data_IF_654405765891
#
_entry.id   IF_654405765891
#
_cell.length_a   1.000
_cell.length_b   1.000
_cell.length_c   1.000
_cell.angle_alpha   90.00
_cell.angle_beta   90.00
_cell.angle_gamma   90.00
#
_symmetry.space_group_name_H-M   'P 1'
#
loop_
_entity.id
_entity.type
_entity.pdbx_description
1 polymer ?
#
# COMPACT_ATOMS: atom_id res chain seq x y z
N UNK A 1 13.48 -4.34 8.04
CA UNK A 1 15.24 -4.40 7.50
C UNK A 1 15.63 -3.86 8.10
N UNK A 2 15.23 -2.05 7.50
CA UNK A 2 16.25 -1.21 7.80
C UNK A 2 16.10 -0.67 9.33
N UNK A 3 15.19 -0.51 10.14
CA UNK A 3 15.29 -0.40 11.61
C UNK A 3 16.07 -1.28 12.54
N UNK A 4 16.04 -2.91 11.59
CA UNK A 4 16.51 -3.70 12.48
C UNK A 4 17.96 -3.71 12.41
N UNK A 5 18.52 -3.23 10.87
CA UNK A 5 20.08 -2.71 10.42
C UNK A 5 20.70 -1.49 11.37
N UNK A 6 19.63 -0.89 11.49
CA UNK A 6 19.76 0.52 12.16
C UNK A 6 19.96 -0.30 14.13
N UNK A 7 19.01 -0.73 14.40
CA UNK A 7 19.45 -1.30 15.77
C UNK A 7 20.28 -2.16 15.70
N UNK A 8 21.32 -3.14 15.02
CA UNK A 8 22.14 -3.74 14.79
C UNK A 8 23.56 -2.45 15.22
N UNK A 9 23.07 -1.57 14.41
CA UNK A 9 24.50 -0.64 14.41
C UNK A 9 24.24 0.06 15.92
N UNK A 10 23.71 0.26 16.14
CA UNK A 10 23.70 0.59 17.48
C UNK A 10 23.98 -0.38 18.44
N UNK A 11 24.23 -1.38 18.14
CA UNK A 11 23.70 -2.78 19.56
C UNK A 11 25.44 -3.08 19.69
N UNK A 12 26.33 -2.37 19.20
CA UNK A 12 27.91 -2.88 19.74
C UNK A 12 28.19 -2.41 21.73
N UNK A 13 27.27 -1.86 22.09
CA UNK A 13 27.00 -2.39 23.58
C UNK A 13 26.22 -3.16 24.38
N UNK A 14 25.43 -3.97 24.18
CA UNK A 14 24.72 -4.83 24.06
C UNK A 14 24.96 -6.33 23.67
N UNK A 15 25.38 -6.88 24.18
CA UNK A 15 25.78 -8.14 23.83
C UNK A 15 24.52 -9.25 23.59
N UNK A 16 23.59 -8.79 22.87
CA UNK A 16 22.48 -9.90 22.20
C UNK A 16 21.72 -9.36 21.27
N UNK A 17 22.89 -9.93 19.62
CA UNK A 17 21.73 -9.46 18.47
C UNK A 17 20.42 -10.59 18.74
N UNK A 18 19.48 -9.91 18.42
CA UNK A 18 18.77 -10.88 18.50
C UNK A 18 18.06 -11.23 16.76
N UNK A 19 17.67 -12.18 16.74
CA UNK A 19 17.40 -12.87 15.77
C UNK A 19 16.15 -11.80 14.79
N UNK A 20 17.09 -11.85 13.23
CA UNK A 20 16.29 -10.89 12.77
C UNK A 20 14.21 -11.34 12.60
N UNK A 21 13.83 -12.25 12.59
CA UNK A 21 12.41 -12.50 12.37
C UNK A 21 11.68 -12.16 13.62
N UNK A 22 12.55 -12.26 14.99
CA UNK A 22 12.12 -11.79 15.99
C UNK A 22 11.47 -10.15 16.03
N UNK A 23 12.20 -9.44 15.33
CA UNK A 23 12.65 -7.84 15.22
C UNK A 23 11.08 -7.27 14.33
N UNK A 24 10.80 -8.38 13.95
CA UNK A 24 9.42 -8.37 12.96
C UNK A 24 8.20 -8.50 14.04
N UNK A 25 8.64 -8.68 15.20
CA UNK A 25 7.31 -8.08 16.60
C UNK A 25 7.57 -6.97 17.11
N UNK A 26 9.13 -6.66 17.40
CA UNK A 26 9.52 -5.62 18.21
C UNK A 26 9.27 -4.17 17.35
N UNK A 27 8.96 -4.09 16.24
CA UNK A 27 8.53 -2.48 15.69
C UNK A 27 7.27 -2.21 16.01
N UNK A 28 6.73 -2.57 16.07
CA UNK A 28 5.14 -2.17 16.97
C UNK A 28 5.17 -1.15 18.11
N UNK A 29 4.57 -0.37 18.99
CA UNK A 29 3.93 0.21 20.30
C UNK A 29 2.90 -0.29 20.55
N UNK A 30 2.81 -1.55 21.35
CA UNK A 30 2.08 -1.35 22.17
C UNK A 30 0.41 -0.67 22.01
N UNK A 31 -0.58 -0.64 21.73
CA UNK A 31 -1.31 0.37 22.39
C UNK A 31 -2.09 0.59 23.94
N UNK A 32 -1.54 1.73 24.49
CA UNK A 32 -2.37 2.08 25.85
C UNK A 32 -4.14 1.47 25.99
N UNK A 33 -4.30 1.34 25.17
CA UNK A 33 -5.77 1.01 24.97
C UNK A 33 -5.66 -0.77 25.35
N UNK A 34 -4.63 -1.06 25.42
CA UNK A 34 -4.68 -2.24 25.45
C UNK A 34 -4.97 -3.09 27.50
N UNK A 35 -6.08 -2.58 28.20
CA UNK A 35 -6.40 -2.75 28.96
C UNK A 35 -7.66 -3.90 28.44
N UNK A 36 -7.89 -4.25 27.35
CA UNK A 36 -8.51 -5.18 27.06
C UNK A 36 -7.43 -6.00 26.81
N UNK A 37 -6.15 -6.31 26.83
CA UNK A 37 -5.43 -7.81 27.28
C UNK A 37 -5.83 -8.71 27.77
N UNK A 38 -7.24 -8.41 28.80
CA UNK A 38 -8.05 -9.34 29.50
C UNK A 38 -8.36 -10.44 29.02
N UNK A 39 -7.83 -11.54 28.47
CA UNK A 39 -8.10 -12.62 27.99
C UNK A 39 -8.95 -12.82 26.40
N UNK A 40 -8.56 -12.53 25.77
CA UNK A 40 -8.73 -13.00 24.06
C UNK A 40 -9.21 -14.57 23.73
N UNK A 41 -10.67 -14.63 23.89
CA UNK A 41 -10.69 -16.19 23.92
C UNK A 41 -10.73 -16.94 22.68
N UNK A 42 -10.21 -18.20 22.69
CA UNK A 42 -10.31 -18.80 21.23
C UNK A 42 -11.13 -19.00 20.50
N UNK A 43 -12.50 -18.99 20.95
CA UNK A 43 -13.92 -18.38 20.36
C UNK A 43 -13.68 -17.30 19.56
N UNK A 44 -13.19 -16.41 20.12
CA UNK A 44 -13.20 -14.59 19.27
C UNK A 44 -11.99 -14.67 18.34
N UNK A 45 -11.37 -15.58 18.75
CA UNK A 45 -9.79 -15.97 17.40
C UNK A 45 -10.66 -16.38 16.36
N UNK A 46 -11.21 -17.91 15.99
CA UNK A 46 -12.07 -18.48 15.55
C UNK A 46 -13.43 -17.37 14.31
N UNK A 47 -13.84 -16.61 15.43
CA UNK A 47 -15.25 -16.28 14.83
C UNK A 47 -14.25 -15.17 13.73
N UNK A 48 -13.35 -14.05 14.41
CA UNK A 48 -12.16 -13.52 13.57
C UNK A 48 -11.75 -14.33 11.92
N UNK A 49 -11.63 -15.30 12.46
CA UNK A 49 -10.57 -15.91 11.43
C UNK A 49 -11.81 -16.37 10.24
N UNK A 50 -13.00 -16.94 10.98
CA UNK A 50 -14.28 -17.21 10.14
C UNK A 50 -14.88 -15.64 9.46
N UNK A 51 -15.05 -14.74 9.77
CA UNK A 51 -15.17 -13.54 9.14
C UNK A 51 -14.71 -12.98 7.79
N UNK A 52 -12.68 -13.22 8.21
CA UNK A 52 -11.65 -12.88 7.35
C UNK A 52 -12.21 -13.88 6.12
N UNK A 53 -12.51 -15.26 6.20
CA UNK A 53 -12.33 -15.93 5.39
C UNK A 53 -13.37 -15.84 4.26
N UNK A 54 -14.65 -15.24 4.68
CA UNK A 54 -15.73 -15.12 4.05
C UNK A 54 -15.77 -13.74 3.12
N UNK A 55 -14.84 -12.83 4.07
CA UNK A 55 -14.23 -11.57 3.07
C UNK A 55 -13.50 -11.60 2.10
N UNK A 56 -12.13 -12.82 2.33
CA UNK A 56 -11.76 -13.38 1.59
C UNK A 56 -12.00 -13.88 0.23
N UNK A 57 -13.28 -15.24 0.22
CA UNK A 57 -14.21 -15.16 -0.83
C UNK A 57 -14.88 -14.22 -1.38
N UNK A 58 -15.38 -13.28 -0.84
CA UNK A 58 -16.34 -12.35 -1.68
C UNK A 58 -15.48 -11.41 -2.37
N UNK A 59 -13.82 -10.92 -1.88
CA UNK A 59 -13.10 -10.27 -2.71
C UNK A 59 -12.60 -11.10 -3.46
N UNK A 60 -12.18 -12.26 -3.71
CA UNK A 60 -11.70 -13.53 -4.26
C UNK A 60 -12.51 -13.46 -5.80
N UNK A 61 -13.88 -13.79 -5.52
CA UNK A 61 -15.07 -13.76 -6.36
C UNK A 61 -14.61 -12.35 -7.70
N UNK A 62 -14.72 -11.59 -6.81
CA UNK A 62 -14.47 -9.85 -7.51
C UNK A 62 -13.18 -10.26 -8.15
N UNK A 63 -12.07 -10.39 -7.24
CA UNK A 63 -10.71 -10.12 -8.22
C UNK A 63 -10.83 -10.90 -9.74
N UNK A 64 -11.40 -12.24 -9.38
CA UNK A 64 -11.30 -13.72 -10.76
C UNK A 64 -12.64 -12.40 -11.75
N UNK A 65 -13.34 -11.72 -11.40
CA UNK A 65 -14.41 -11.18 -12.79
C UNK A 65 -13.92 -9.87 -13.37
N UNK A 66 -13.36 -8.85 -12.18
CA UNK A 66 -12.01 -7.68 -12.72
C UNK A 66 -11.09 -8.54 -13.33
N UNK A 67 -10.32 -9.67 -12.97
CA UNK A 67 -9.10 -10.62 -13.97
C UNK A 67 -9.87 -10.21 -14.94
N UNK A 68 -10.89 -11.51 -15.05
CA UNK A 68 -11.22 -11.86 -16.79
C UNK A 68 -11.13 -10.85 -17.57
N UNK A 69 -11.72 -9.49 -17.33
CA UNK A 69 -12.57 -8.19 -17.43
C UNK A 69 -11.26 -7.63 -18.09
N UNK A 70 -10.58 -7.26 -17.36
CA UNK A 70 -8.93 -6.77 -17.62
C UNK A 70 -7.87 -7.38 -18.54
N UNK A 71 -8.03 -8.79 -18.91
CA UNK A 71 -7.26 -9.85 -19.59
C UNK A 71 -7.95 -10.00 -20.99
N UNK A 72 -9.66 -9.44 -21.28
CA UNK A 72 -9.95 -9.79 -22.20
C UNK A 72 -10.05 -8.44 -23.34
N UNK A 73 -10.40 -7.29 -22.19
CA UNK A 73 -10.59 -5.93 -22.79
C UNK A 73 -9.12 -5.00 -22.66
N UNK A 74 -8.21 -5.81 -23.10
CA UNK A 74 -6.91 -4.65 -23.37
C UNK A 74 -6.74 -3.27 -24.23
N UNK A 75 -6.96 -3.07 -23.79
CA UNK A 75 -6.11 -1.61 -24.70
C UNK A 75 -5.48 -1.73 -25.58
N UNK A 76 -5.26 -0.95 -27.10
CA UNK A 76 -3.64 -0.49 -27.26
C UNK A 76 -3.72 0.68 -26.27
N UNK A 77 -2.02 1.01 -25.82
CA UNK A 77 -1.88 1.57 -25.03
C UNK A 77 -0.87 2.36 -25.92
N UNK A 78 -0.69 3.63 -25.46
CA UNK A 78 -0.52 4.86 -26.39
C UNK A 78 0.73 4.84 -26.54
N UNK A 79 1.76 4.87 -27.27
CA UNK A 79 3.67 5.23 -26.87
C UNK A 79 4.13 6.77 -26.84
N UNK A 80 5.40 6.28 -26.13
CA UNK A 80 5.91 7.52 -25.03
C UNK A 80 5.18 7.60 -23.56
N UNK A 81 5.91 8.29 -23.15
CA UNK A 81 5.85 8.18 -21.42
C UNK A 81 4.44 9.58 -21.44
N UNK A 82 3.70 9.15 -20.29
CA UNK A 82 2.46 9.82 -20.19
C UNK A 82 2.86 11.82 -20.20
N UNK A 83 3.93 12.03 -18.99
CA UNK A 83 4.14 13.25 -19.15
C UNK A 83 4.58 14.33 -20.67
N UNK A 84 5.07 13.32 -21.69
CA UNK A 84 5.36 14.32 -22.48
C UNK A 84 4.17 13.78 -23.60
N UNK A 85 2.90 13.02 -23.36
CA UNK A 85 1.95 13.05 -23.98
C UNK A 85 1.22 14.12 -23.93
N UNK A 86 1.12 14.44 -22.44
CA UNK A 86 -0.06 15.67 -21.97
C UNK A 86 0.56 16.86 -22.26
N UNK A 87 2.23 17.01 -22.26
CA UNK A 87 3.08 18.68 -22.95
C UNK A 87 1.95 18.03 -24.68
N UNK A 88 2.31 17.42 -25.22
CA UNK A 88 1.54 17.18 -26.89
C UNK A 88 0.15 17.14 -26.95
N UNK A 89 -0.55 17.34 -25.66
CA UNK A 89 -1.78 17.35 -26.01
C UNK A 89 -2.22 19.19 -25.66
N UNK A 90 -1.18 19.50 -24.37
CA UNK A 90 -1.53 20.70 -24.40
C UNK A 90 -0.52 21.84 -25.56
N UNK A 91 0.29 21.48 -26.75
CA UNK A 91 1.14 22.13 -27.42
C UNK A 91 0.36 21.85 -28.68
N UNK A 92 -0.11 20.66 -29.16
CA UNK A 92 -0.07 20.11 -30.24
C UNK A 92 -1.81 19.81 -30.58
N UNK A 93 -2.41 19.80 -29.27
CA UNK A 93 -3.99 19.30 -29.50
C UNK A 93 -4.25 17.90 -29.63
N UNK A 94 -3.20 17.34 -29.74
CA UNK A 94 -3.46 15.52 -29.53
C UNK A 94 -3.61 15.26 -28.31
N UNK A 95 -4.59 14.11 -28.01
CA UNK A 95 -5.62 14.03 -26.89
C UNK A 95 -4.58 12.65 -26.01
N UNK A 96 -4.02 13.24 -24.87
CA UNK A 96 -3.04 12.40 -24.13
C UNK A 96 -4.02 11.01 -23.61
N UNK A 97 -5.13 11.42 -23.55
CA UNK A 97 -6.18 10.33 -22.63
C UNK A 97 -7.92 9.77 -23.77
N UNK A 98 -7.87 8.69 -23.79
CA UNK A 98 -9.78 8.33 -23.83
C UNK A 98 -10.06 8.03 -23.17
N UNK A 99 -11.48 8.03 -23.01
CA UNK A 99 -12.97 7.68 -21.75
C UNK A 99 -12.20 6.34 -21.67
N UNK A 100 -12.14 5.20 -22.78
CA UNK A 100 -11.83 3.84 -22.26
C UNK A 100 -10.70 4.09 -22.17
N UNK A 101 -9.36 4.35 -22.43
CA UNK A 101 -8.14 4.11 -21.15
C UNK A 101 -8.52 4.55 -19.97
N UNK A 102 -9.34 5.82 -19.75
CA UNK A 102 -9.06 6.15 -18.52
C UNK A 102 -9.82 5.34 -17.89
N UNK A 103 -11.21 4.66 -17.70
CA UNK A 103 -11.96 3.45 -17.45
C UNK A 103 -11.06 2.34 -17.26
N UNK A 104 -10.26 1.81 -18.34
CA UNK A 104 -9.32 0.28 -17.93
C UNK A 104 -8.61 0.85 -16.78
N UNK A 105 -7.80 2.24 -16.82
CA UNK A 105 -6.81 2.51 -15.75
C UNK A 105 -7.52 2.75 -14.19
N UNK A 106 -8.64 2.91 -14.42
CA UNK A 106 -9.78 2.78 -12.59
C UNK A 106 -9.94 1.57 -12.44
N UNK A 107 -10.62 0.65 -13.46
CA UNK A 107 -10.82 -0.74 -12.81
C UNK A 107 -9.58 -1.63 -12.88
N UNK A 108 -8.25 -1.30 -13.38
CA UNK A 108 -7.08 -1.66 -13.28
C UNK A 108 -6.60 -1.49 -11.74
N UNK A 109 -6.50 -0.18 -11.22
CA UNK A 109 -6.06 0.52 -9.72
C UNK A 109 -7.03 0.00 -9.04
N UNK A 110 -8.35 -0.35 -9.52
CA UNK A 110 -9.58 -1.23 -8.33
C UNK A 110 -9.56 -2.69 -8.02
N UNK A 111 -8.32 -3.30 -9.08
CA UNK A 111 -8.06 -4.82 -9.57
C UNK A 111 -6.87 -4.84 -8.37
N UNK A 112 -6.07 -4.34 -8.73
CA UNK A 112 -4.39 -4.14 -7.52
C UNK A 112 -4.84 -3.73 -6.84
N UNK A 113 -5.83 -2.98 -5.95
CA UNK A 113 -6.33 -2.19 -4.61
C UNK A 113 -7.41 -4.03 -4.01
N UNK A 114 -8.05 -4.93 -4.84
CA UNK A 114 -8.66 -5.92 -4.21
C UNK A 114 -7.20 -7.10 -4.58
N UNK A 115 -5.99 -7.00 -5.34
CA UNK A 115 -5.25 -8.09 -5.04
C UNK A 115 -4.32 -7.80 -3.54
N UNK A 116 -4.14 -6.47 -3.53
CA UNK A 116 -3.10 -5.96 -2.38
C UNK A 116 -4.01 -6.51 -1.34
N UNK A 117 -5.54 -6.36 -1.38
CA UNK A 117 -6.36 -6.14 -0.16
C UNK A 117 -6.49 -8.18 0.32
N UNK A 118 -6.93 -9.05 -0.86
CA UNK A 118 -6.32 -10.69 -0.75
C UNK A 118 -5.10 -10.83 0.35
N UNK A 119 -4.02 -9.86 -0.61
CA UNK A 119 -3.16 -10.48 -0.02
C UNK A 119 -2.74 -10.39 1.85
N UNK A 120 -3.86 -9.10 2.24
CA UNK A 120 -3.55 -8.19 3.62
C UNK A 120 -4.48 -9.45 4.53
N UNK A 121 -5.88 -10.07 3.99
CA UNK A 121 -6.74 -10.51 4.25
C UNK A 121 -5.99 -11.99 4.48
N UNK A 122 -5.50 -12.97 3.75
CA UNK A 122 -4.99 -13.93 3.77
C UNK A 122 -3.80 -13.88 5.22
N UNK A 123 -2.76 -12.65 5.13
CA UNK A 123 -1.84 -12.87 6.40
C UNK A 123 -2.30 -12.34 7.42
N UNK A 124 -3.70 -11.77 8.00
CA UNK A 124 -4.47 -12.41 8.78
C UNK A 124 -5.50 -12.98 9.32
N UNK A 125 -5.75 -14.11 8.35
CA UNK A 125 -6.03 -15.55 8.64
C UNK A 125 -4.75 -16.36 9.31
N UNK A 126 -3.77 -16.37 8.66
CA UNK A 126 -2.56 -16.65 8.55
C UNK A 126 -1.83 -16.58 10.32
N UNK A 127 -2.36 -14.89 9.89
CA UNK A 127 -2.12 -14.85 11.70
C UNK A 127 -3.04 -15.04 12.89
N UNK A 128 -4.06 -15.33 12.73
CA UNK A 128 -5.15 -15.30 13.63
C UNK A 128 -4.78 -17.31 13.85
N UNK A 129 -4.52 -18.30 12.55
CA UNK A 129 -4.41 -19.31 13.09
C UNK A 129 -2.98 -19.51 13.85
N UNK A 130 -1.67 -18.42 13.37
CA UNK A 130 -0.69 -18.62 14.73
C UNK A 130 -0.91 -18.25 15.68
N UNK A 131 -2.12 -17.35 16.53
CA UNK A 131 -2.07 -17.17 17.50
C UNK A 131 -3.14 -18.01 18.07
N UNK A 132 -3.75 -18.54 17.78
CA UNK A 132 -4.30 -19.85 18.22
C UNK A 132 -3.97 -20.73 18.34
N UNK A 133 -2.67 -21.13 17.74
CA UNK A 133 -1.90 -21.96 18.12
C UNK A 133 -0.94 -21.72 19.20
N UNK A 134 -1.00 -20.38 19.39
CA UNK A 134 0.39 -20.02 20.56
C UNK A 134 -1.11 -19.81 21.99
N UNK A 135 -1.90 -20.13 21.86
CA UNK A 135 -3.07 -19.81 23.14
C UNK A 135 -3.23 -21.37 23.78
N UNK A 136 -3.22 -22.36 22.49
CA UNK A 136 -3.16 -23.73 22.43
C UNK A 136 -2.21 -24.32 23.82
N UNK A 137 -1.10 -23.82 23.10
CA UNK A 137 0.44 -24.39 23.85
C UNK A 137 0.29 -23.59 25.24
N UNK A 138 -0.06 -24.35 26.31
CA UNK A 138 0.15 -23.99 27.70
C UNK A 138 2.31 -23.46 27.73
N UNK A 139 2.30 -22.54 28.68
CA UNK A 139 3.31 -21.87 29.27
C UNK A 139 4.78 -22.29 28.94
N UNK A 140 4.68 -23.92 29.58
CA UNK A 140 5.46 -24.82 29.72
C UNK A 140 6.44 -24.80 28.62
N UNK A 141 6.38 -24.85 27.15
CA UNK A 141 7.08 -25.66 26.10
C UNK A 141 7.78 -24.61 25.26
N UNK A 142 8.89 -24.45 25.39
CA UNK A 142 9.60 -23.87 24.28
C UNK A 142 9.26 -24.26 22.97
N UNK A 143 8.76 -23.53 21.93
CA UNK A 143 8.54 -24.02 20.27
C UNK A 143 9.58 -23.40 19.58
N UNK A 144 10.66 -24.76 19.11
CA UNK A 144 11.48 -24.69 18.18
C UNK A 144 12.53 -23.31 17.78
N UNK A 145 11.70 -22.33 17.76
CA UNK A 145 12.50 -20.97 17.63
C UNK A 145 12.73 -19.89 18.17
N UNK A 146 11.68 -19.79 19.47
CA UNK A 146 11.19 -18.57 20.70
C UNK A 146 11.15 -19.28 21.78
N UNK A 147 11.56 -18.70 22.69
CA UNK A 147 12.03 -18.47 24.03
C UNK A 147 11.06 -18.19 24.71
N UNK A 148 10.85 -18.78 25.69
CA UNK A 148 9.41 -18.43 26.36
C UNK A 148 9.41 -16.81 27.04
N UNK A 149 10.25 -15.67 27.00
CA UNK A 149 10.22 -15.00 27.26
C UNK A 149 9.82 -13.76 26.21
N UNK A 150 10.07 -14.55 24.98
CA UNK A 150 9.10 -13.80 23.84
C UNK A 150 7.81 -14.17 23.27
N UNK A 151 7.46 -15.28 24.10
CA UNK A 151 5.53 -15.66 23.58
C UNK A 151 5.18 -14.69 23.81
N UNK A 152 4.75 -14.21 25.10
CA UNK A 152 4.08 -13.09 25.52
C UNK A 152 3.72 -11.60 24.47
N UNK A 153 4.98 -11.40 23.95
CA UNK A 153 4.94 -10.68 22.95
C UNK A 153 4.60 -10.51 21.76
N UNK A 154 5.35 -11.85 21.34
CA UNK A 154 4.91 -12.25 20.06
C UNK A 154 2.71 -12.67 19.92
N UNK A 155 2.35 -13.64 21.30
CA UNK A 155 1.20 -13.16 21.33
C UNK A 155 0.31 -12.08 20.96
N UNK A 156 0.53 -10.67 21.80
CA UNK A 156 0.35 -9.77 21.74
C UNK A 156 0.62 -8.64 20.55
N UNK A 157 1.51 -9.23 19.78
CA UNK A 157 1.56 -8.42 18.36
C UNK A 157 0.76 -9.22 17.44
N UNK A 158 0.92 -10.17 17.12
CA UNK A 158 -0.40 -11.00 16.80
C UNK A 158 -1.80 -10.73 16.98
N UNK A 159 -2.36 -10.50 18.36
CA UNK A 159 -3.68 -9.65 18.87
C UNK A 159 -3.61 -8.37 18.33
N UNK A 160 -2.70 -7.87 18.41
CA UNK A 160 -2.43 -5.99 17.96
C UNK A 160 -2.96 -6.28 16.70
N UNK A 161 -1.89 -6.93 15.54
CA UNK A 161 -2.00 -6.99 14.07
C UNK A 161 -3.41 -7.43 14.09
N UNK A 162 -4.54 -8.18 14.47
CA UNK A 162 -6.01 -8.85 14.20
C UNK A 162 -6.67 -7.78 14.81
N UNK A 163 -6.69 -6.84 15.53
CA UNK A 163 -7.85 -6.07 16.43
C UNK A 163 -7.67 -4.67 15.81
N UNK A 164 -6.06 -4.16 16.47
CA UNK A 164 -5.65 -2.92 16.63
C UNK A 164 -5.18 -2.48 15.08
N UNK A 165 -5.16 -3.16 14.55
CA UNK A 165 -4.37 -2.33 12.61
C UNK A 165 -5.73 -1.93 11.98
N UNK A 166 -5.42 -0.75 11.48
CA UNK A 166 -6.40 -0.35 10.37
C UNK A 166 -5.98 -1.29 9.08
N UNK A 167 -7.27 -1.83 8.61
CA UNK A 167 -7.24 -2.01 7.05
C UNK A 167 -6.18 -1.40 6.55
N UNK A 168 -5.57 -1.92 5.06
CA UNK A 168 -4.17 -0.76 4.15
C UNK A 168 -5.04 0.18 3.59
N UNK A 169 -6.70 -0.24 3.16
CA UNK A 169 -7.37 1.21 2.64
C UNK A 169 -8.49 0.59 3.30
N UNK A 170 -8.88 2.55 3.10
CA UNK A 170 -10.54 2.93 3.76
C UNK A 170 -11.02 3.82 3.27
N UNK A 171 -11.76 3.29 2.12
CA UNK A 171 -12.98 3.54 1.15
C UNK A 171 -11.72 5.13 0.53
N UNK A 172 -10.69 4.51 -0.26
CA UNK A 172 -9.71 5.83 -0.90
C UNK A 172 -10.60 6.86 -2.20
N UNK A 173 -11.72 6.05 -2.79
CA UNK A 173 -12.59 6.92 -4.01
C UNK A 173 -13.36 8.03 -3.34
N UNK A 174 -13.29 8.02 -1.74
CA UNK A 174 -14.02 8.89 -1.10
C UNK A 174 -13.35 10.13 -0.18
N UNK A 175 -12.23 10.11 -0.58
CA UNK A 175 -11.14 11.30 -0.48
C UNK A 175 -11.77 12.83 -0.95
N UNK A 176 -11.96 13.48 -0.04
CA UNK A 176 -12.02 14.82 -0.23
C UNK A 176 -11.01 16.17 -0.47
N UNK A 177 -9.38 15.02 0.08
CA UNK A 177 -8.34 16.41 -0.03
C UNK A 177 -7.34 15.21 -0.58
N UNK A 178 -5.90 15.73 -0.89
CA UNK A 178 -4.77 14.72 -1.25
C UNK A 178 -4.12 14.35 0.07
N UNK A 179 -4.52 15.21 1.00
CA UNK A 179 -4.18 14.53 2.62
C UNK A 179 -4.83 13.39 2.79
N UNK A 180 -6.62 13.68 2.51
CA UNK A 180 -7.19 12.76 3.33
C UNK A 180 -7.01 11.27 2.73
N UNK A 181 -6.66 11.31 1.08
CA UNK A 181 -6.36 10.08 0.08
C UNK A 181 -5.06 9.70 0.89
N UNK A 182 -3.80 9.92 1.24
CA UNK A 182 -2.62 9.97 1.03
C UNK A 182 -2.33 9.36 2.79
N UNK A 183 -2.84 10.23 3.29
CA UNK A 183 -2.36 10.02 4.90
C UNK A 183 -3.75 8.95 5.67
N UNK A 184 -5.41 8.88 5.10
CA UNK A 184 -5.87 8.17 6.06
C UNK A 184 -6.64 6.72 5.15
N UNK A 185 -6.26 7.19 3.98
CA UNK A 185 -7.18 6.52 3.17
C UNK A 185 -6.56 5.06 2.36
N UNK A 186 -5.66 5.28 1.92
CA UNK A 186 -4.27 4.31 0.80
C UNK A 186 -3.58 4.07 1.62
N UNK A 187 -2.70 2.92 0.99
CA UNK A 187 -1.77 2.10 1.45
C UNK A 187 -1.54 2.48 2.93
N UNK A 188 -2.08 2.66 4.13
CA UNK A 188 -2.13 2.73 5.59
C UNK A 188 -0.53 2.42 5.76
N UNK A 189 -0.85 1.09 5.63
CA UNK A 189 0.63 0.05 5.92
C UNK A 189 1.71 0.43 5.67
N UNK A 190 1.99 1.35 4.82
CA UNK A 190 2.88 2.25 4.56
C UNK A 190 3.48 3.64 4.96
N UNK A 191 2.13 4.05 5.77
CA UNK A 191 2.37 5.28 5.61
C UNK A 191 3.38 6.13 6.64
N UNK A 192 3.02 4.90 8.01
CA UNK A 192 4.31 5.71 9.14
C UNK A 192 6.09 5.13 8.50
N UNK A 193 6.13 3.84 7.63
CA UNK A 193 7.36 3.97 7.06
C UNK A 193 7.78 5.43 6.15
N UNK A 194 6.91 5.40 5.40
CA UNK A 194 7.18 7.31 4.48
C UNK A 194 7.61 7.97 5.26
N UNK A 195 6.45 8.27 6.21
CA UNK A 195 6.95 9.16 7.69
C UNK A 195 8.24 9.49 8.23
N UNK A 196 8.62 8.32 8.58
CA UNK A 196 10.21 7.96 9.71
C UNK A 196 10.84 8.19 8.63
N UNK A 197 10.70 7.43 7.11
CA UNK A 197 12.43 6.98 6.34
C UNK A 197 12.36 8.26 5.52
N UNK A 198 11.62 9.28 5.03
CA UNK A 198 11.45 10.71 4.22
C UNK A 198 11.08 11.63 5.15
N UNK A 199 9.12 12.09 5.24
CA UNK A 199 9.28 13.06 6.10
C UNK A 199 9.99 13.53 6.96
N UNK A 200 10.54 12.73 8.00
CA UNK A 200 11.07 13.37 9.25
C UNK A 200 12.42 13.83 9.16
N UNK A 201 12.89 13.05 8.18
CA UNK A 201 14.62 13.30 8.20
C UNK A 201 14.96 14.77 7.29
N UNK A 202 13.53 14.70 6.32
CA UNK A 202 13.76 15.89 5.32
C UNK A 202 13.16 16.98 6.00
N UNK A 203 11.90 16.95 6.86
CA UNK A 203 11.52 18.17 7.48
C UNK A 203 12.68 18.72 8.36
N UNK A 204 13.49 17.44 8.75
CA UNK A 204 14.36 18.25 10.23
C UNK A 204 15.04 18.85 9.81
N UNK A 205 16.02 18.81 8.39
CA UNK A 205 17.24 19.08 7.58
C UNK A 205 16.94 20.82 7.28
N UNK A 206 15.14 21.42 7.57
CA UNK A 206 14.95 23.19 7.16
C UNK A 206 14.71 23.22 9.03
N UNK A 207 14.88 22.70 10.30
CA UNK A 207 14.72 22.83 11.48
C UNK A 207 14.26 24.43 11.63
N UNK A 208 15.03 25.36 10.85
CA UNK A 208 15.73 26.97 10.99
C UNK A 208 14.86 27.59 9.94
N UNK A 209 14.18 27.08 9.24
CA UNK A 209 12.70 27.30 7.93
C UNK A 209 11.30 27.36 8.48
N UNK A 210 10.02 27.98 8.13
CA UNK A 210 8.93 28.21 8.31
C UNK A 210 8.09 26.53 8.78
N UNK A 211 7.35 26.83 9.77
CA UNK A 211 6.68 25.23 9.39
C UNK A 211 6.28 24.64 8.30
N UNK A 212 5.24 25.64 7.20
CA UNK A 212 4.97 25.42 6.23
C UNK A 212 5.86 24.74 5.26
N UNK A 213 7.02 25.69 5.08
CA UNK A 213 8.06 25.12 4.22
C UNK A 213 8.50 24.08 5.09
N UNK A 214 8.78 23.71 5.78
CA UNK A 214 9.69 22.15 6.52
C UNK A 214 8.51 20.73 5.95
N UNK A 215 7.45 21.42 6.46
CA UNK A 215 6.05 19.93 5.85
C UNK A 215 5.93 19.99 4.53
N UNK A 216 6.59 21.00 3.64
CA UNK A 216 6.29 21.12 2.70
C UNK A 216 7.14 20.32 1.81
N UNK A 217 8.80 20.40 2.18
CA UNK A 217 9.71 19.62 2.01
C UNK A 217 9.57 18.31 2.23
N UNK A 218 9.28 18.16 4.03
CA UNK A 218 8.47 16.62 4.26
C UNK A 218 7.78 15.74 3.23
N UNK A 219 7.02 16.87 2.88
CA UNK A 219 5.81 15.93 1.73
C UNK A 219 6.56 15.68 0.76
N UNK A 220 7.18 16.68 0.15
CA UNK A 220 7.55 16.45 -1.31
C UNK A 220 8.98 15.30 -1.40
N UNK A 221 9.61 15.21 0.03
CA UNK A 221 10.07 14.15 0.37
C UNK A 221 9.28 12.55 0.11
N UNK A 222 8.40 12.66 1.26
CA UNK A 222 7.57 11.27 0.93
C UNK A 222 7.32 11.02 -0.05
N UNK A 223 6.93 11.52 -0.71
CA UNK A 223 6.54 11.08 -2.31
C UNK A 223 7.32 11.08 -3.38
N UNK A 224 8.76 11.47 -3.41
CA UNK A 224 10.17 11.42 -3.89
C UNK A 224 10.27 9.50 -3.74
N UNK A 225 10.11 9.20 -2.46
CA UNK A 225 10.66 8.00 -2.08
C UNK A 225 9.83 6.90 -2.35
N UNK A 226 8.50 7.00 -2.66
CA UNK A 226 7.45 6.37 -2.86
C UNK A 226 7.90 6.38 -4.53
N UNK A 227 7.89 7.24 -5.40
CA UNK A 227 8.67 7.54 -6.60
C UNK A 227 9.62 6.82 -6.94
N UNK A 228 10.38 7.01 -6.19
CA UNK A 228 11.97 6.13 -6.38
C UNK A 228 11.73 4.63 -6.23
N UNK A 229 10.46 4.11 -5.28
CA UNK A 229 10.60 2.62 -4.93
C UNK A 229 9.46 2.07 -6.12
N UNK A 230 8.77 3.28 -7.03
CA UNK A 230 7.97 2.19 -7.56
C UNK A 230 8.87 2.49 -8.99
N UNK A 231 9.74 3.14 -9.62
CA UNK A 231 10.61 2.97 -10.83
C UNK A 231 11.48 1.87 -10.29
N UNK A 232 12.00 1.45 -9.03
CA UNK A 232 12.44 0.24 -8.86
C UNK A 232 11.64 -1.47 -9.06
N UNK A 233 10.51 -1.07 -8.61
CA UNK A 233 9.52 -2.09 -8.74
C UNK A 233 9.41 -2.21 -10.36
N UNK A 234 9.36 -1.54 -11.13
CA UNK A 234 9.29 -1.45 -12.52
C UNK A 234 10.39 -2.38 -13.42
N UNK A 235 11.63 -1.57 -12.86
CA UNK A 235 12.92 -1.96 -13.52
C UNK A 235 13.36 -3.34 -12.95
N UNK A 236 13.13 -3.71 -11.55
CA UNK A 236 13.43 -5.10 -10.91
C UNK A 236 12.27 -6.09 -12.03
N UNK A 237 10.99 -5.89 -12.25
CA UNK A 237 9.84 -6.71 -12.76
C UNK A 237 10.08 -6.62 -14.22
N UNK A 238 10.55 -5.83 -14.81
CA UNK A 238 10.93 -5.85 -16.51
C UNK A 238 11.78 -5.02 -16.97
N UNK A 239 12.66 -5.14 -16.31
CA UNK A 239 14.35 -4.24 -16.52
C UNK A 239 14.20 -3.05 -17.32
N UNK A 240 12.95 -2.04 -17.39
CA UNK A 240 13.10 -0.69 -17.51
C UNK A 240 12.59 0.05 -16.83
N UNK A 241 12.77 1.49 -17.49
CA UNK A 241 12.76 2.74 -17.13
C UNK A 241 11.49 3.45 -17.65
N UNK A 242 10.19 3.85 -16.40
CA UNK A 242 9.51 3.97 -17.20
C UNK A 242 9.06 5.92 -16.73
N UNK A 243 9.93 6.30 -15.84
CA UNK A 243 9.27 7.65 -15.44
C UNK A 243 8.09 8.44 -15.01
N UNK A 244 7.21 7.41 -15.70
CA UNK A 244 5.88 7.77 -15.36
C UNK A 244 4.95 7.76 -14.22
N UNK A 245 5.62 6.52 -13.34
CA UNK A 245 5.47 6.15 -11.63
C UNK A 245 6.31 7.41 -10.83
N UNK A 246 7.63 7.73 -11.88
CA UNK A 246 8.05 8.81 -10.98
C UNK A 246 7.38 10.36 -10.91
N UNK A 247 6.99 10.63 -12.14
CA UNK A 247 5.77 11.58 -12.60
C UNK A 247 4.65 11.78 -11.65
N UNK A 248 3.90 10.56 -11.47
CA UNK A 248 2.43 10.32 -10.95
C UNK A 248 3.14 10.68 -9.64
N UNK A 249 3.61 10.01 -8.51
CA UNK A 249 3.83 10.26 -7.46
C UNK A 249 4.45 11.76 -7.20
N UNK A 250 5.53 12.41 -7.60
CA UNK A 250 5.86 13.97 -7.40
C UNK A 250 4.90 14.93 -7.91
N UNK A 251 4.19 14.60 -8.65
CA UNK A 251 2.81 15.32 -9.35
C UNK A 251 1.89 15.62 -8.03
N UNK A 252 1.38 13.87 -7.67
CA UNK A 252 0.61 14.25 -6.51
C UNK A 252 1.20 15.27 -4.82
N UNK A 253 2.41 15.26 -5.07
CA UNK A 253 3.03 15.52 -3.58
C UNK A 253 3.30 16.92 -3.77
N UNK A 254 3.40 17.77 -5.18
CA UNK A 254 2.95 19.24 -5.43
C UNK A 254 1.64 20.17 -5.31
N UNK A 255 0.69 18.37 -5.63
CA UNK A 255 -0.57 18.80 -5.44
C UNK A 255 -1.00 18.93 -4.23
N UNK A 256 -0.69 18.09 -3.43
CA UNK A 256 -1.34 18.07 -1.85
C UNK A 256 -0.61 19.37 -0.92
N UNK A 257 1.05 19.74 -1.22
CA UNK A 257 1.54 21.07 -1.14
C UNK A 257 0.29 22.26 -1.39
N UNK A 258 0.28 22.47 -2.63
CA UNK A 258 -0.18 23.53 -3.03
C UNK A 258 -1.59 23.66 -2.71
N UNK A 259 -2.45 22.27 -2.38
CA UNK A 259 -4.27 22.21 -2.07
C UNK A 259 -4.11 22.84 -0.27
N UNK A 260 -2.84 22.27 0.77
CA UNK A 260 -2.42 22.38 2.11
C UNK A 260 -2.41 23.98 2.21
N UNK A 261 -1.77 24.71 1.14
CA UNK A 261 -1.51 26.11 1.23
C UNK A 261 -2.72 26.78 0.59
N UNK A 262 -4.12 26.70 0.10
CA UNK A 262 -4.88 27.18 -0.67
C UNK A 262 -5.85 26.54 0.29
N UNK A 263 -6.16 25.70 0.76
CA UNK A 263 -7.31 25.23 1.53
C UNK A 263 -7.15 25.03 2.76
N UNK A 264 -5.91 24.78 3.24
CA UNK A 264 -5.24 24.24 4.75
C UNK A 264 -5.93 25.04 5.68
N UNK A 265 -6.34 26.78 5.54
CA UNK A 265 -6.51 27.63 6.57
C UNK A 265 -8.05 27.96 6.69
N UNK A 266 -8.61 27.25 5.81
CA UNK A 266 -10.45 27.38 6.10
C UNK A 266 -10.69 26.42 7.40
N UNK A 267 -11.57 27.07 8.33
CA UNK A 267 -12.20 26.21 9.77
C UNK A 267 -13.04 25.23 9.32
N UNK A 268 -12.61 24.03 9.78
CA UNK A 268 -13.18 23.09 9.69
C UNK A 268 -15.09 23.19 10.15
N UNK A 269 -15.51 24.30 10.66
CA UNK A 269 -17.16 24.75 10.63
C UNK A 269 -18.02 25.32 9.62
N UNK A 270 -16.69 25.73 8.51
CA UNK A 270 -17.79 26.18 7.54
C UNK A 270 -17.25 24.99 6.63
N UNK A 271 -16.85 23.98 6.72
CA UNK A 271 -16.53 22.83 6.12
C UNK A 271 -17.33 21.79 5.63
N UNK A 272 -18.65 21.63 6.49
CA UNK A 272 -20.03 20.96 6.77
C UNK A 272 -21.06 20.82 5.36
N UNK A 273 -20.49 21.96 4.44
CA UNK A 273 -21.90 22.41 3.52
C UNK A 273 -21.72 21.08 2.94
N UNK A 274 -22.36 20.56 2.32
CA UNK A 274 -22.49 19.41 1.38
C UNK A 274 -22.51 19.84 -0.07
N UNK A 275 -22.44 21.29 -0.74
CA UNK A 275 -22.05 21.65 -2.02
C UNK A 275 -20.15 21.31 -1.99
N UNK A 276 -19.56 21.94 -0.82
CA UNK A 276 -18.34 21.96 -0.64
C UNK A 276 -17.43 20.73 -0.50
N UNK A 277 -17.92 19.56 0.32
CA UNK A 277 -17.82 18.42 0.34
C UNK A 277 -18.11 17.89 -0.66
N UNK A 278 -18.78 17.97 -1.72
CA UNK A 278 -18.73 17.50 -3.25
C UNK A 278 -17.91 17.40 -4.11
N UNK A 279 -17.40 19.29 -4.40
CA UNK A 279 -17.10 20.14 -5.19
C UNK A 279 -15.46 19.43 -4.92
N UNK A 280 -15.08 19.38 -3.56
CA UNK A 280 -13.31 18.51 -2.94
C UNK A 280 -13.78 17.65 -3.41
N UNK A 281 -14.11 16.75 -3.32
CA UNK A 281 -14.35 14.97 -3.85
C UNK A 281 -14.60 15.26 -5.34
N UNK A 282 -15.17 16.27 -5.95
CA UNK A 282 -15.17 16.28 -7.54
C UNK A 282 -13.85 16.76 -8.38
N UNK A 283 -13.34 17.35 -7.71
CA UNK A 283 -11.47 17.90 -7.73
C UNK A 283 -10.82 16.31 -7.47
N UNK A 284 -11.00 16.07 -6.22
CA UNK A 284 -10.19 15.18 -5.96
C UNK A 284 -10.29 13.89 -6.69
N UNK A 285 -11.26 13.31 -7.09
CA UNK A 285 -11.50 12.40 -8.60
C UNK A 285 -11.09 12.82 -9.81
N UNK A 286 -11.34 13.96 -10.03
CA UNK A 286 -10.30 14.47 -11.41
C UNK A 286 -8.88 14.20 -11.38
N UNK A 287 -8.36 14.78 -10.29
CA UNK A 287 -6.71 14.38 -9.87
C UNK A 287 -6.63 13.23 -10.43
N UNK A 288 -7.16 12.27 -9.29
CA UNK A 288 -7.01 11.03 -9.29
C UNK A 288 -7.07 10.64 -10.77
N UNK A 289 -8.07 10.71 -11.55
CA UNK A 289 -8.41 9.90 -13.27
C UNK A 289 -7.72 11.00 -13.76
N UNK A 290 -7.18 11.67 -14.06
CA UNK A 290 -6.05 12.40 -14.65
C UNK A 290 -4.87 11.83 -14.48
N UNK A 291 -4.14 11.64 -13.42
CA UNK A 291 -2.96 11.10 -12.98
C UNK A 291 -2.79 10.26 -13.49
N UNK A 292 -4.11 8.93 -13.14
CA UNK A 292 -4.16 7.51 -13.21
C UNK A 292 -3.30 7.04 -14.33
N UNK A 293 -3.05 7.06 -15.36
CA UNK A 293 -2.09 6.64 -16.78
C UNK A 293 -0.84 6.64 -16.00
N UNK A 294 -0.36 7.92 -15.18
CA UNK A 294 1.09 7.72 -14.88
C UNK A 294 1.69 6.53 -13.83
N UNK A 295 0.32 6.23 -13.28
CA UNK A 295 0.64 5.00 -12.08
C UNK A 295 0.74 3.94 -13.29
N UNK A 296 -0.67 3.66 -13.68
CA UNK A 296 -0.77 2.13 -14.35
C UNK A 296 -0.24 1.76 -15.52
N UNK A 297 0.19 2.41 -16.57
CA UNK A 297 1.09 2.46 -17.62
C UNK A 297 2.27 1.44 -17.80
N UNK A 298 2.89 2.05 -16.88
CA UNK A 298 4.37 1.43 -16.33
C UNK A 298 4.35 -0.33 -16.42
N UNK A 299 2.61 -0.74 -15.43
CA UNK A 299 2.75 -2.15 -15.65
C UNK A 299 1.94 -2.74 -16.45
N UNK A 300 0.83 -1.96 -17.43
CA UNK A 300 -0.16 -2.68 -18.02
C UNK A 300 0.70 -2.89 -19.53
N UNK A 301 1.86 -1.89 -20.27
CA UNK A 301 2.60 -2.00 -21.18
C UNK A 301 3.35 -3.22 -21.20
N UNK A 302 3.64 -4.33 -20.31
CA UNK A 302 4.28 -5.46 -19.74
C UNK A 302 3.32 -6.30 -20.06
N UNK A 303 3.44 -7.84 -20.24
CA UNK A 303 2.49 -9.07 -20.89
C UNK A 303 2.74 -9.62 -19.38
N UNK A 304 2.97 -9.48 -18.36
CA UNK A 304 3.66 -9.84 -16.91
C UNK A 304 3.11 -9.24 -16.03
N UNK A 305 2.16 -8.13 -16.04
CA UNK A 305 1.74 -7.48 -15.14
C UNK A 305 0.72 -7.90 -14.34
N UNK A 306 0.24 -9.02 -14.25
CA UNK A 306 -0.94 -9.66 -13.21
C UNK A 306 -0.16 -11.28 -13.04
N UNK A 307 -0.30 -11.71 -11.47
CA UNK A 307 -0.39 -12.84 -10.98
C UNK A 307 -1.19 -13.59 -11.34
N UNK A 308 -1.02 -14.85 -12.28
CA UNK A 308 -1.98 -15.87 -12.61
C UNK A 308 -3.38 -15.87 -11.97
N UNK A 309 -4.62 -16.10 -12.36
CA UNK A 309 -5.67 -16.13 -11.91
C UNK A 309 -5.68 -18.03 -11.87
N UNK A 310 -6.29 -18.67 -10.80
CA UNK A 310 -6.06 -20.34 -10.60
C UNK A 310 -7.24 -20.59 -11.14
N UNK A 311 -7.99 -19.86 -12.19
CA UNK A 311 -8.92 -20.38 -12.69
C UNK A 311 -9.09 -19.95 -14.32
N UNK A 312 -7.76 -18.72 -14.78
CA UNK A 312 -7.89 -18.63 -16.37
C UNK A 312 -6.15 -18.19 -15.93
N UNK A 313 -5.19 -18.94 -16.52
CA UNK A 313 -4.03 -18.57 -16.76
C UNK A 313 -4.48 -17.29 -18.03
N UNK A 314 -3.19 -16.41 -17.64
CA UNK A 314 -3.27 -15.38 -18.60
C UNK A 314 -2.25 -15.38 -20.00
N UNK A 315 -2.49 -15.99 -20.90
CA UNK A 315 -1.72 -16.50 -21.72
C UNK A 315 -1.31 -15.66 -22.68
N UNK A 316 -0.44 -14.61 -22.39
CA UNK A 316 0.01 -13.62 -23.35
C UNK A 316 0.87 -14.33 -23.83
N UNK A 317 1.94 -15.08 -23.63
CA UNK A 317 2.65 -15.72 -24.29
C UNK A 317 2.50 -17.20 -23.91
N UNK A 318 2.24 -18.66 -24.27
CA UNK A 318 2.15 -19.66 -23.84
C UNK A 318 3.48 -20.07 -23.23
N UNK A 319 4.81 -19.47 -24.25
CA UNK A 319 6.52 -19.93 -23.59
C UNK A 319 6.56 -19.60 -22.52
N UNK A 320 6.34 -18.63 -21.74
CA UNK A 320 6.74 -17.82 -20.77
C UNK A 320 5.85 -18.64 -19.51
N UNK A 321 4.75 -19.02 -19.21
CA UNK A 321 4.29 -19.71 -18.52
C UNK A 321 4.97 -20.31 -17.30
N UNK A 322 4.76 -20.36 -15.86
CA UNK A 322 5.27 -20.82 -14.61
C UNK A 322 5.22 -22.19 -14.84
N UNK A 323 5.75 -23.45 -14.98
CA UNK A 323 5.66 -24.54 -15.30
C UNK A 323 6.53 -24.77 -14.06
N UNK A 324 5.58 -25.17 -12.92
CA UNK A 324 5.99 -26.16 -11.92
C UNK A 324 6.45 -27.32 -11.91
N UNK A 325 6.64 -28.20 -13.13
CA UNK A 325 7.19 -29.42 -13.39
C UNK A 325 8.82 -28.92 -13.64
N UNK A 326 9.33 -27.87 -14.06
CA UNK A 326 10.94 -27.35 -13.99
C UNK A 326 11.36 -27.57 -12.78
N UNK A 327 10.69 -26.65 -11.53
CA UNK A 327 10.87 -26.52 -10.35
C UNK A 327 11.53 -27.52 -9.86
N UNK A 328 10.92 -28.51 -10.03
CA UNK A 328 10.93 -30.79 -9.13
C UNK A 328 12.34 -30.83 -9.96
N UNK A 329 12.89 -30.20 -10.79
CA UNK A 329 13.84 -31.18 -11.97
C UNK A 329 15.32 -30.55 -11.82
N UNK A 330 15.45 -29.87 -10.75
CA UNK A 330 16.50 -29.63 -10.01
C UNK A 330 16.49 -29.87 -8.82
#
# INVERSE_FOLDING_TARGET
>A
MMIWLKKCLYAEKEKQIVPFYLTMFYWRKFSEKTNKSQEISIKDINIYIIQRIIILLFKWILFEILYRWLTNNIPEIPEGIYPVRIFNWITKGIPALTTFLLFYYAVTTFFVTIMLSLGYDLFLIINGIFLRYLITLKDEKSILFFEKQHMKHIKEWCISMMYDTNHMFRYPYLSTSPRDLWSFRWQLFLNESFKELAYLPARNLFINRSKNFRDAIGVLAAFTMSAILHEYLIFVLFNKFSFDNFFFFTSHGIILVIWESIFGSIKENEERSFKRIFLRWSMMMMIILFTLPGFVEPFVRHPRWVASSVFSSYTRDPSLNFNFSKFFKL
#
